data_IF_488950719792
#
_entry.id   IF_488950719792
#
_cell.length_a   1.000
_cell.length_b   1.000
_cell.length_c   1.000
_cell.angle_alpha   90.00
_cell.angle_beta   90.00
_cell.angle_gamma   90.00
#
_symmetry.space_group_name_H-M   'P 1'
#
loop_
_entity.id
_entity.type
_entity.pdbx_description
1 polymer ?
#
# COMPACT_ATOMS: atom_id res chain seq x y z
N UNK A 1 -6.71 -12.90 -4.40
CA UNK A 1 -6.54 -13.10 -3.94
C UNK A 1 -7.39 -13.85 -3.58
N UNK A 2 -6.74 -13.69 -4.48
CA UNK A 2 -8.08 -14.15 -3.83
C UNK A 2 -8.12 -14.89 -3.18
N UNK A 3 -7.38 -15.01 -3.34
CA UNK A 3 -7.39 -15.47 -3.25
C UNK A 3 -7.33 -16.33 -2.30
N UNK A 4 -7.43 -15.99 -2.72
CA UNK A 4 -7.22 -16.49 -2.04
C UNK A 4 -7.00 -16.71 -0.38
N UNK A 5 -7.17 -16.85 -0.78
CA UNK A 5 -6.99 -17.55 0.77
C UNK A 5 -7.83 -16.22 1.82
N UNK A 6 -8.81 -15.75 1.34
CA UNK A 6 -8.94 -14.94 2.90
C UNK A 6 -8.04 -14.08 3.34
N UNK A 7 -7.27 -13.65 2.73
CA UNK A 7 -6.27 -12.51 3.50
C UNK A 7 -6.42 -11.45 2.86
N UNK A 8 -6.78 -10.99 1.75
CA UNK A 8 -7.25 -9.77 1.29
C UNK A 8 -8.34 -8.90 1.80
N UNK A 9 -8.66 -7.51 1.95
CA UNK A 9 -9.32 -7.44 3.05
C UNK A 9 -9.65 -5.49 1.93
N UNK A 10 -11.00 -5.34 1.79
CA UNK A 10 -11.00 -4.02 1.34
C UNK A 10 -11.80 -3.57 2.16
N UNK A 11 -12.00 -2.25 2.97
CA UNK A 11 -12.80 -1.84 3.63
C UNK A 11 -13.30 -0.44 3.67
N UNK A 12 -14.46 0.12 3.19
CA UNK A 12 -14.74 1.06 2.63
C UNK A 12 -15.99 1.76 3.59
N UNK A 13 -15.94 2.41 4.40
CA UNK A 13 -17.39 2.89 5.34
C UNK A 13 -18.20 3.85 4.57
N UNK A 14 -19.70 2.67 4.40
CA UNK A 14 -19.60 1.93 5.47
C UNK A 14 -19.72 0.18 4.79
N UNK A 15 -18.81 0.38 3.69
CA UNK A 15 -18.85 -1.22 3.39
C UNK A 15 -17.62 -1.85 4.12
N UNK A 16 -17.51 -3.15 3.97
CA UNK A 16 -16.22 -3.96 4.41
C UNK A 16 -16.32 -4.99 2.99
N UNK A 17 -15.45 -5.60 2.66
CA UNK A 17 -15.48 -6.12 1.76
C UNK A 17 -13.89 -7.63 2.55
N UNK A 18 -14.33 -8.45 2.60
CA UNK A 18 -13.44 -9.73 2.83
C UNK A 18 -12.84 -10.46 1.94
N UNK A 19 -11.73 -11.07 2.73
CA UNK A 19 -10.57 -11.11 1.72
C UNK A 19 -10.82 -12.39 0.99
N UNK A 20 -12.15 -13.21 0.55
CA UNK A 20 -12.18 -14.47 -0.03
C UNK A 20 -12.89 -13.81 -1.05
N UNK A 21 -13.33 -12.61 -1.06
CA UNK A 21 -13.97 -12.37 -2.09
C UNK A 21 -12.96 -11.43 -3.24
N UNK A 22 -13.15 -12.39 -4.72
CA UNK A 22 -12.56 -11.55 -5.30
C UNK A 22 -12.80 -10.53 -6.13
N UNK A 23 -12.00 -9.24 -5.66
CA UNK A 23 -12.25 -8.00 -6.06
C UNK A 23 -12.34 -7.92 -7.92
N UNK A 24 -12.86 -7.29 -8.39
CA UNK A 24 -12.98 -6.56 -9.56
C UNK A 24 -11.73 -6.09 -10.02
N UNK A 25 -11.34 -6.45 -10.99
CA UNK A 25 -10.05 -5.58 -11.35
C UNK A 25 -9.67 -3.90 -11.36
N UNK A 26 -10.69 -3.14 -11.56
CA UNK A 26 -11.32 -1.76 -11.73
C UNK A 26 -11.05 -1.13 -10.11
N UNK A 27 -11.76 -1.66 -9.26
CA UNK A 27 -11.61 -1.86 -8.17
C UNK A 27 -10.20 -2.19 -7.19
N UNK A 28 -9.42 -2.95 -7.69
CA UNK A 28 -7.79 -3.03 -7.16
C UNK A 28 -7.11 -2.25 -7.30
N UNK A 29 -7.13 -2.20 -8.89
CA UNK A 29 -6.59 -1.06 -9.78
C UNK A 29 -6.56 0.46 -9.00
N UNK A 30 -7.89 0.49 -8.23
CA UNK A 30 -8.19 1.83 -7.80
C UNK A 30 -7.27 2.09 -6.32
N UNK A 31 -7.08 0.78 -6.10
CA UNK A 31 -6.54 0.55 -4.14
C UNK A 31 -5.06 0.95 -4.62
N UNK A 32 -4.71 -0.28 -5.79
CA UNK A 32 -2.95 0.01 -5.39
C UNK A 32 -2.25 -0.11 -7.03
N UNK A 33 -1.66 -0.37 -7.71
CA UNK A 33 -1.11 -0.33 -8.94
C UNK A 33 0.73 -0.40 -9.08
N UNK A 34 1.34 -1.49 -9.63
CA UNK A 34 2.34 -1.85 -9.50
C UNK A 34 3.19 -2.47 -10.46
N UNK A 35 2.13 -2.38 -11.84
CA UNK A 35 2.98 -2.84 -12.67
C UNK A 35 4.10 -2.10 -13.61
N UNK A 36 4.20 -0.98 -13.47
CA UNK A 36 5.86 -0.25 -13.53
C UNK A 36 7.02 -0.44 -13.02
N UNK A 37 6.52 -1.11 -11.64
CA UNK A 37 7.64 -1.48 -10.74
C UNK A 37 7.91 -0.35 -9.48
N UNK A 38 6.88 0.87 -9.62
CA UNK A 38 6.26 1.56 -8.74
C UNK A 38 5.02 1.65 -7.84
N UNK A 39 4.92 0.79 -6.53
CA UNK A 39 3.77 0.73 -6.07
C UNK A 39 2.94 1.84 -5.62
N UNK A 40 1.98 1.99 -6.63
CA UNK A 40 1.24 3.14 -6.59
C UNK A 40 0.02 3.10 -5.60
N UNK A 41 0.10 3.60 -4.37
CA UNK A 41 -1.29 3.35 -3.34
C UNK A 41 -2.64 4.23 -3.60
N UNK A 42 -3.79 4.01 -3.77
CA UNK A 42 -4.64 4.99 -3.88
C UNK A 42 -4.58 5.57 -5.08
N UNK A 43 -3.92 5.07 -6.17
CA UNK A 43 -4.14 6.35 -7.29
C UNK A 43 -4.86 6.80 -7.97
N UNK A 44 -6.41 6.10 -8.03
CA UNK A 44 -7.55 6.66 -8.36
C UNK A 44 -8.65 6.23 -7.38
N UNK A 45 -8.72 6.96 -6.37
CA UNK A 45 -9.96 6.49 -5.57
C UNK A 45 -10.35 7.77 -5.41
N UNK A 46 -11.90 7.74 -5.52
CA UNK A 46 -12.80 8.61 -5.97
C UNK A 46 -12.30 9.50 -3.93
N UNK A 47 -12.47 10.29 -4.47
CA UNK A 47 -12.16 11.77 -3.31
C UNK A 47 -13.66 11.61 -2.20
N UNK A 48 -14.42 10.75 -2.79
CA UNK A 48 -15.51 10.72 -1.84
C UNK A 48 -15.60 9.47 -0.89
N UNK A 49 -14.93 8.89 -0.80
CA UNK A 49 -13.96 7.64 -0.30
C UNK A 49 -13.04 8.26 1.43
N UNK A 50 -13.53 8.56 1.55
CA UNK A 50 -12.67 8.95 3.36
C UNK A 50 -11.81 8.02 4.00
N UNK A 51 -12.16 7.12 4.06
CA UNK A 51 -11.85 6.03 4.99
C UNK A 51 -12.13 4.90 4.22
N UNK A 52 -10.37 4.17 4.07
CA UNK A 52 -10.46 3.11 3.08
C UNK A 52 -9.06 2.05 3.71
N UNK A 53 -9.12 0.94 3.40
CA UNK A 53 -8.40 0.52 4.29
C UNK A 53 -8.45 -1.39 3.17
N UNK A 54 -7.07 -1.38 3.13
CA UNK A 54 -6.83 -3.08 2.34
C UNK A 54 -5.58 -3.73 2.63
N UNK A 55 -5.77 -5.37 2.88
CA UNK A 55 -4.79 -5.68 3.72
C UNK A 55 -4.33 -6.83 2.64
N UNK A 56 -2.96 -7.01 2.70
CA UNK A 56 -2.08 -8.06 1.75
C UNK A 56 -2.29 -8.37 0.11
N UNK A 57 -2.39 -7.36 -0.25
CA UNK A 57 -2.59 -7.25 -1.66
C UNK A 57 -0.96 -7.40 -2.50
N UNK A 58 -0.88 -8.55 -3.56
CA UNK A 58 0.34 -8.65 -3.87
C UNK A 58 0.88 -8.05 -4.91
N UNK A 59 2.21 -7.07 -4.59
CA UNK A 59 2.29 -5.61 -5.65
C UNK A 59 3.90 -6.42 -6.84
N UNK A 60 3.79 -6.15 -7.78
CA UNK A 60 4.85 -6.74 -8.61
C UNK A 60 6.47 -6.44 -7.12
N UNK A 61 6.98 -7.48 -7.59
CA UNK A 61 8.56 -7.71 -6.71
C UNK A 61 8.04 -8.50 -5.84
N UNK A 62 7.22 -9.16 -5.70
CA UNK A 62 7.03 -10.12 -4.38
C UNK A 62 6.44 -8.95 -2.90
N UNK A 63 5.61 -8.06 -2.86
CA UNK A 63 5.48 -7.35 -1.69
C UNK A 63 4.24 -8.16 -0.84
N UNK A 64 3.90 -8.22 -0.47
CA UNK A 64 2.57 -8.21 0.05
C UNK A 64 2.00 -6.57 0.99
N UNK A 65 1.35 -5.63 0.33
CA UNK A 65 1.09 -4.55 0.76
C UNK A 65 -0.35 -4.05 1.07
N UNK A 66 -0.43 -3.24 2.32
CA UNK A 66 -1.44 -3.03 3.02
C UNK A 66 -1.92 -1.94 3.37
N UNK A 67 -2.49 -0.64 3.87
CA UNK A 67 -2.87 0.66 3.31
C UNK A 67 -3.65 0.68 4.18
N UNK A 68 -4.29 2.20 5.11
CA UNK A 68 -5.30 2.72 5.53
C UNK A 68 -5.08 4.00 5.24
N UNK A 69 -6.18 4.65 4.73
CA UNK A 69 -6.61 5.89 5.03
C UNK A 69 -7.46 6.59 5.43
N UNK A 70 -7.65 7.66 6.06
CA UNK A 70 -8.56 8.32 7.30
C UNK A 70 -8.61 9.70 7.00
N UNK A 71 -10.03 10.02 6.58
CA UNK A 71 -9.75 11.23 6.52
C UNK A 71 -9.85 11.62 5.56
N UNK A 72 -9.37 11.18 4.45
CA UNK A 72 -8.87 11.34 3.02
C UNK A 72 -7.13 11.55 3.00
N UNK A 73 -6.57 10.86 4.06
CA UNK A 73 -5.22 10.99 4.58
C UNK A 73 -4.57 9.62 4.51
N UNK A 74 -3.33 8.93 4.06
CA UNK A 74 -3.10 7.82 4.37
C UNK A 74 -1.90 8.01 5.62
N UNK A 75 -2.98 6.40 6.65
CA UNK A 75 -2.21 7.16 7.84
C UNK A 75 -1.18 5.90 8.09
N UNK A 76 -0.94 4.81 7.26
CA UNK A 76 -0.13 3.71 7.39
C UNK A 76 0.10 2.93 6.41
N UNK A 77 1.31 2.17 5.96
CA UNK A 77 1.40 1.28 4.73
C UNK A 77 2.45 0.51 5.43
N UNK A 78 1.89 -0.95 4.96
CA UNK A 78 2.64 -1.86 5.76
C UNK A 78 3.05 -2.86 4.26
N UNK A 79 4.20 -3.40 4.18
CA UNK A 79 4.77 -3.74 3.20
C UNK A 79 5.83 -4.95 3.77
N UNK A 80 4.91 -6.26 3.12
CA UNK A 80 5.98 -8.00 3.74
C UNK A 80 6.75 -8.04 2.29
N UNK A 81 8.27 -8.01 2.12
CA UNK A 81 9.07 -8.89 1.11
C UNK A 81 9.69 -10.07 1.02
N UNK A 82 8.55 -10.38 0.10
CA UNK A 82 8.42 -11.95 0.29
C UNK A 82 10.36 -12.21 -0.54
N UNK A 83 10.70 -11.45 -1.07
CA UNK A 83 11.86 -11.97 -1.77
C UNK A 83 13.18 -10.91 -1.09
N UNK A 84 12.86 -9.78 -0.74
CA UNK A 84 13.60 -8.39 -0.53
C UNK A 84 13.69 -7.62 -1.71
N UNK A 85 15.04 -6.64 -1.38
CA UNK A 85 15.32 -5.65 -3.06
C UNK A 85 14.62 -4.52 -2.28
N UNK A 86 14.95 -3.41 -3.67
CA UNK A 86 14.20 -2.56 -3.37
C UNK A 86 12.95 -2.04 -3.60
N UNK A 87 12.18 -1.24 -2.29
CA UNK A 87 11.14 -1.21 -2.95
C UNK A 87 10.31 0.24 -3.33
N UNK A 88 10.00 0.31 -4.38
CA UNK A 88 9.66 2.02 -4.78
C UNK A 88 8.00 1.90 -4.56
N UNK A 89 8.16 3.27 -3.59
CA UNK A 89 6.02 3.16 -3.23
C UNK A 89 5.95 4.57 -3.57
N UNK A 90 4.59 4.98 -3.94
CA UNK A 90 4.26 6.36 -4.32
C UNK A 90 2.75 6.48 -3.79
N UNK A 91 2.37 7.84 -3.39
CA UNK A 91 0.93 8.15 -3.45
C UNK A 91 0.81 9.78 -3.60
N UNK A 92 -0.90 10.07 -4.19
CA UNK A 92 -0.92 11.36 -4.17
C UNK A 92 -0.55 12.55 -3.21
N UNK A 93 0.44 13.62 -3.22
CA UNK A 93 0.97 14.29 -2.55
C UNK A 93 -0.20 14.79 -1.67
N UNK A 94 -1.66 15.02 -2.29
CA UNK A 94 -2.42 14.90 -1.10
C UNK A 94 -3.10 14.55 -0.10
N UNK A 95 -2.65 13.14 -0.19
CA UNK A 95 -2.90 12.32 0.64
C UNK A 95 -1.92 12.17 1.91
N UNK A 96 -1.32 12.80 1.84
CA UNK A 96 0.37 12.85 2.99
C UNK A 96 -0.05 14.01 3.75
N UNK A 97 0.08 13.59 5.03
CA UNK A 97 0.17 14.66 5.79
C UNK A 97 1.48 15.08 6.73
N UNK A 98 2.33 14.91 6.02
CA UNK A 98 3.91 15.84 6.54
C UNK A 98 4.44 14.34 6.37
N UNK A 99 5.41 14.59 6.52
CA UNK A 99 6.91 13.15 6.25
C UNK A 99 6.92 12.34 6.82
N UNK A 100 6.88 10.97 6.44
CA UNK A 100 6.14 9.66 7.18
C UNK A 100 7.66 9.30 7.86
N UNK A 101 7.27 8.27 8.99
CA UNK A 101 8.76 7.70 9.72
C UNK A 101 8.46 6.35 8.68
N UNK A 102 9.57 5.57 8.33
CA UNK A 102 9.56 4.45 8.32
C UNK A 102 10.76 3.41 9.23
N UNK A 103 10.16 2.05 9.51
CA UNK A 103 11.06 1.32 9.91
C UNK A 103 10.89 -0.37 9.47
N UNK A 104 12.19 -1.10 9.60
CA UNK A 104 12.32 -2.04 9.16
C UNK A 104 13.05 -2.07 7.73
N UNK A 105 13.04 -1.18 7.26
CA UNK A 105 14.45 -0.48 6.21
C UNK A 105 15.65 -1.02 6.15
N UNK A 106 16.32 -1.76 5.13
CA UNK A 106 17.70 -2.60 5.47
C UNK A 106 18.78 -1.42 5.31
N UNK A 107 18.24 -0.08 5.17
CA UNK A 107 19.56 1.02 4.28
C UNK A 107 18.41 2.00 4.46
N UNK A 108 19.06 3.20 4.05
CA UNK A 108 18.71 4.62 3.81
C UNK A 108 17.41 4.62 2.71
N UNK A 109 16.58 5.33 3.67
CA UNK A 109 15.82 5.43 2.80
C UNK A 109 16.15 6.86 2.33
N UNK A 110 15.41 6.82 0.80
CA UNK A 110 15.54 8.28 -0.45
C UNK A 110 14.79 8.23 -0.80
N UNK A 111 14.42 9.62 -1.76
CA UNK A 111 13.56 9.99 -2.44
C UNK A 111 13.92 10.17 -3.81
N UNK A 112 12.92 9.90 -4.84
CA UNK A 112 13.18 10.43 -5.74
C UNK A 112 12.12 11.01 -6.89
N UNK A 113 11.47 12.35 -6.91
CA UNK A 113 10.56 12.97 -6.45
C UNK A 113 9.63 12.72 -5.68
N UNK A 114 8.23 12.28 -5.72
CA UNK A 114 7.42 11.52 -4.86
C UNK A 114 7.29 10.13 -4.53
N UNK A 115 8.39 9.77 -5.08
CA UNK A 115 8.89 8.43 -4.97
C UNK A 115 9.58 8.13 -3.81
N UNK A 116 9.71 7.15 -2.88
CA UNK A 116 9.65 6.49 -1.65
C UNK A 116 11.19 5.17 -2.25
N UNK A 117 12.24 5.30 -2.13
CA UNK A 117 12.62 4.21 -2.20
C UNK A 117 13.48 4.03 -1.19
N UNK A 118 13.02 2.14 -0.90
CA UNK A 118 13.20 1.60 0.69
C UNK A 118 14.18 0.33 0.24
N UNK A 119 15.07 0.33 0.70
CA UNK A 119 15.68 -0.60 0.49
C UNK A 119 15.08 -2.06 1.80
N UNK A 120 14.91 -3.08 0.83
CA UNK A 120 13.90 -4.29 2.28
C UNK A 120 14.60 -5.69 2.27
N UNK A 121 14.86 -6.00 3.09
CA UNK A 121 15.46 -7.15 3.47
C UNK A 121 14.25 -8.33 3.35
N UNK A 122 14.46 -9.46 2.85
CA UNK A 122 13.29 -10.92 3.17
C UNK A 122 12.75 -11.00 4.30
N UNK A 123 12.01 -11.31 4.11
CA UNK A 123 10.92 -11.63 5.57
C UNK A 123 10.85 -10.17 6.57
N UNK A 124 11.24 -9.36 6.64
CA UNK A 124 11.36 -8.32 7.06
C UNK A 124 10.67 -6.97 6.89
N UNK A 125 9.09 -6.97 7.61
CA UNK A 125 8.22 -6.30 7.28
C UNK A 125 8.36 -4.62 7.77
N UNK A 126 8.16 -3.83 6.57
CA UNK A 126 8.57 -2.57 6.32
C UNK A 126 7.33 -1.61 7.11
N UNK A 127 7.17 -0.79 7.44
CA UNK A 127 6.08 0.03 8.18
C UNK A 127 6.57 1.52 7.94
N UNK A 128 5.19 1.94 7.25
CA UNK A 128 5.59 3.80 7.36
C UNK A 128 4.20 4.71 7.17
N UNK A 129 4.52 5.06 8.30
CA UNK A 129 3.33 6.27 9.39
C UNK A 129 3.53 7.22 9.21
N UNK A 130 2.43 8.21 8.71
CA UNK A 130 2.52 9.61 8.76
C UNK A 130 2.12 9.79 10.10
N UNK A 131 2.07 11.58 10.19
CA UNK A 131 1.70 12.15 11.73
C UNK A 131 0.44 12.01 11.78
#
# INVERSE_FOLDING_TARGET
>A
DQTNSGKSKFTYRPFTLEGNFAFASGIQEMLMQSHTGIIRIFPAVPASWQDISFQDLRAMGAFLVSAEQKGGKVQQISIYPEQGGTCRIALPASMQSGEPTVTGNQGDVTREGEVLVIPTHKGERIIICWP
#
